data_IF_674992836320
#
_entry.id   IF_674992836320
#
_cell.length_a   1.000
_cell.length_b   1.000
_cell.length_c   1.000
_cell.angle_alpha   90.00
_cell.angle_beta   90.00
_cell.angle_gamma   90.00
#
_symmetry.space_group_name_H-M   'P 1'
#
loop_
_entity.id
_entity.type
_entity.pdbx_description
1 polymer ?
#
# COMPACT_ATOMS: atom_id res chain seq x y z
N UNK A 1 16.16 -7.21 -2.37
CA UNK A 1 15.67 -8.41 -2.01
C UNK A 1 15.00 -9.15 -3.26
N UNK A 2 15.77 -10.74 -3.96
CA UNK A 2 15.86 -11.35 -4.59
C UNK A 2 14.23 -12.01 -4.22
N UNK A 3 13.07 -12.55 -4.69
CA UNK A 3 12.18 -12.96 -4.36
C UNK A 3 10.99 -13.47 -5.26
N UNK A 4 10.41 -14.70 -5.04
CA UNK A 4 9.30 -14.97 -6.30
C UNK A 4 8.50 -14.94 -5.93
N UNK A 5 7.44 -13.95 -7.13
CA UNK A 5 5.90 -13.63 -6.99
C UNK A 5 5.50 -14.63 -7.97
N UNK A 6 4.04 -15.08 -7.52
CA UNK A 6 2.77 -15.45 -8.32
C UNK A 6 2.02 -14.25 -8.62
N UNK A 7 2.11 -14.50 -10.02
CA UNK A 7 1.74 -13.23 -10.56
C UNK A 7 0.73 -13.51 -11.88
N UNK A 8 -0.48 -12.91 -11.49
CA UNK A 8 -2.10 -13.64 -12.37
C UNK A 8 -1.91 -12.51 -13.66
N UNK A 9 -1.47 -12.43 -14.74
CA UNK A 9 -1.34 -11.62 -16.21
C UNK A 9 -2.90 -11.24 -16.43
N UNK A 10 -4.15 -11.84 -16.07
CA UNK A 10 -5.48 -11.29 -16.52
C UNK A 10 -6.01 -10.05 -15.28
N UNK A 11 -5.29 -10.12 -13.75
CA UNK A 11 -5.30 -9.08 -12.85
C UNK A 11 -3.98 -8.28 -12.79
N UNK A 12 -3.38 -8.41 -13.57
CA UNK A 12 -1.87 -7.61 -13.92
C UNK A 12 -1.35 -7.75 -12.17
N UNK A 13 -2.00 -8.27 -11.39
CA UNK A 13 -1.34 -8.16 -9.73
C UNK A 13 -0.50 -9.30 -9.36
N UNK A 14 0.21 -9.23 -8.27
CA UNK A 14 0.80 -10.66 -7.61
C UNK A 14 -0.11 -11.40 -6.89
N UNK A 15 0.08 -12.34 -6.14
CA UNK A 15 -0.62 -13.24 -5.65
C UNK A 15 -0.45 -13.78 -4.65
N UNK A 16 -0.79 -14.07 -3.69
CA UNK A 16 -0.85 -14.61 -2.61
C UNK A 16 -0.71 -16.18 -2.75
N UNK A 17 -0.28 -16.98 -2.20
CA UNK A 17 -1.26 -18.88 -1.95
C UNK A 17 -2.58 -18.22 -1.55
N UNK A 18 -3.10 -17.90 -0.28
CA UNK A 18 -4.17 -17.27 -0.02
C UNK A 18 -5.10 -16.39 -0.99
N UNK A 19 -4.87 -16.25 -1.88
CA UNK A 19 -5.52 -15.37 -2.92
C UNK A 19 -6.13 -16.74 -4.08
N UNK A 20 -4.96 -17.34 -3.80
CA UNK A 20 -5.32 -18.48 -5.08
C UNK A 20 -6.17 -19.60 -4.98
N UNK A 21 -6.91 -20.48 -5.95
CA UNK A 21 -7.74 -21.65 -5.40
C UNK A 21 -7.23 -22.66 -6.11
N UNK A 22 -6.73 -23.92 -5.73
CA UNK A 22 -5.80 -24.67 -6.19
C UNK A 22 -4.82 -24.07 -7.36
N UNK A 23 -4.21 -23.56 -6.96
CA UNK A 23 -2.84 -22.89 -7.49
C UNK A 23 -3.38 -21.80 -8.80
N UNK A 24 -4.79 -21.29 -8.73
CA UNK A 24 -5.16 -20.44 -10.01
C UNK A 24 -5.71 -19.17 -9.40
N UNK A 25 -5.67 -18.22 -10.31
CA UNK A 25 -6.52 -17.06 -9.74
C UNK A 25 -7.75 -17.14 -9.81
N UNK A 26 -8.65 -16.92 -9.12
CA UNK A 26 -10.65 -17.13 -8.94
C UNK A 26 -10.77 -16.52 -9.89
N UNK A 27 -10.46 -15.14 -10.21
CA UNK A 27 -11.05 -14.49 -11.18
C UNK A 27 -10.61 -14.54 -12.81
N UNK A 28 -9.23 -15.50 -12.98
CA UNK A 28 -9.21 -16.06 -14.10
C UNK A 28 -8.06 -17.31 -14.02
N UNK A 29 -9.80 -18.57 -13.89
CA UNK A 29 -9.11 -19.50 -13.37
C UNK A 29 -8.68 -20.75 -14.72
N UNK A 30 -8.27 -19.77 -16.05
CA UNK A 30 -8.58 -20.15 -17.35
C UNK A 30 -7.04 -19.82 -17.48
N UNK A 31 -6.40 -18.91 -17.02
CA UNK A 31 -4.97 -18.48 -17.18
C UNK A 31 -3.92 -18.51 -15.99
N UNK A 32 -2.54 -19.32 -16.10
CA UNK A 32 -1.80 -19.57 -15.55
C UNK A 32 -1.22 -18.68 -15.24
N UNK A 33 -0.95 -18.97 -13.72
CA UNK A 33 0.19 -17.69 -12.66
C UNK A 33 1.19 -18.36 -13.16
N UNK A 34 1.89 -17.08 -13.68
CA UNK A 34 3.31 -16.95 -13.90
C UNK A 34 4.45 -17.02 -12.34
N UNK A 35 5.44 -17.81 -12.52
CA UNK A 35 6.41 -17.39 -11.01
C UNK A 35 7.44 -16.91 -11.76
N UNK A 36 7.85 -15.02 -11.26
CA UNK A 36 8.26 -14.48 -11.73
C UNK A 36 9.03 -14.02 -10.54
N UNK A 37 10.20 -14.14 -10.80
CA UNK A 37 11.75 -13.93 -10.08
C UNK A 37 12.26 -12.45 -9.87
N UNK A 38 12.29 -11.40 -9.31
CA UNK A 38 12.58 -10.23 -9.07
C UNK A 38 13.46 -9.23 -8.26
N UNK A 39 14.21 -8.75 -8.36
CA UNK A 39 14.97 -7.84 -7.16
C UNK A 39 14.18 -6.71 -6.99
N UNK A 40 13.85 -6.50 -5.91
CA UNK A 40 13.11 -5.43 -5.64
C UNK A 40 13.02 -4.73 -3.70
N UNK A 41 12.98 -3.58 -4.15
CA UNK A 41 13.23 -2.87 -2.85
C UNK A 41 11.59 -3.25 -1.88
N UNK A 42 11.59 -3.15 -0.74
CA UNK A 42 10.73 -3.54 -0.13
C UNK A 42 10.35 -3.07 1.49
N UNK A 43 8.57 -2.86 1.36
CA UNK A 43 8.22 -2.23 2.81
C UNK A 43 8.46 -2.61 3.81
N UNK A 44 9.16 -2.44 4.85
CA UNK A 44 8.80 -2.96 6.24
C UNK A 44 7.50 -3.15 6.78
N UNK A 45 6.57 -3.33 6.33
CA UNK A 45 5.01 -3.10 6.51
C UNK A 45 4.48 -4.10 8.42
N UNK A 46 5.44 -5.37 7.91
CA UNK A 46 5.41 -5.89 9.47
C UNK A 46 5.38 -4.94 10.45
N UNK A 47 6.90 -4.09 10.62
CA UNK A 47 6.78 -3.56 12.05
C UNK A 47 6.47 -2.48 11.74
N UNK A 48 5.22 -2.20 11.39
CA UNK A 48 3.52 -1.23 11.53
C UNK A 48 2.66 -2.07 12.31
N UNK A 49 2.62 -3.27 12.38
CA UNK A 49 1.52 -3.99 12.90
C UNK A 49 1.09 -3.51 14.42
N UNK A 50 1.75 -3.38 15.11
CA UNK A 50 2.00 -2.86 16.69
C UNK A 50 1.46 -1.58 16.87
N UNK A 51 2.20 -0.61 16.26
CA UNK A 51 1.35 1.11 15.94
C UNK A 51 0.52 1.34 15.46
N UNK A 52 0.29 0.69 14.37
CA UNK A 52 -1.44 0.59 14.00
C UNK A 52 -2.83 0.03 14.88
N UNK A 53 -2.46 -1.12 15.48
CA UNK A 53 -3.10 -1.50 16.62
C UNK A 53 -2.82 -1.13 17.65
N UNK A 54 -2.37 -0.11 18.46
CA UNK A 54 -2.71 1.12 19.16
C UNK A 54 -2.99 2.14 18.69
N UNK A 55 -3.51 2.78 17.30
CA UNK A 55 -3.51 3.92 16.85
C UNK A 55 -4.75 3.63 16.67
N UNK A 56 -5.49 2.51 16.58
CA UNK A 56 -6.67 2.08 16.02
C UNK A 56 -7.57 2.06 17.46
N UNK A 57 -6.49 1.39 18.64
CA UNK A 57 -7.44 1.33 20.03
C UNK A 57 -7.57 2.58 20.42
N UNK A 58 -6.84 3.95 20.45
CA UNK A 58 -6.82 5.47 20.94
C UNK A 58 -7.94 5.76 20.07
N UNK A 59 -8.12 5.43 18.89
CA UNK A 59 -8.87 6.24 17.71
C UNK A 59 -10.11 5.13 17.46
N UNK A 60 -11.17 4.85 18.10
CA UNK A 60 -11.96 3.81 17.44
C UNK A 60 -12.93 4.23 16.50
N UNK A 61 -13.19 5.86 16.35
CA UNK A 61 -13.63 6.35 14.89
C UNK A 61 -13.11 6.70 13.64
N UNK A 62 -11.55 6.31 13.92
CA UNK A 62 -10.52 6.65 12.45
C UNK A 62 -11.27 6.03 11.56
N UNK A 63 -11.70 5.16 11.29
CA UNK A 63 -12.63 4.53 9.85
C UNK A 63 -13.87 4.66 10.29
N UNK A 64 -14.57 5.13 9.35
CA UNK A 64 -16.03 5.03 9.10
C UNK A 64 -16.62 4.54 8.32
N UNK A 65 -17.95 3.62 8.11
CA UNK A 65 -18.50 3.42 9.08
C UNK A 65 -17.85 1.98 9.69
N UNK A 66 -18.14 1.70 11.20
CA UNK A 66 -17.74 0.95 11.66
C UNK A 66 -17.66 -1.10 11.36
N UNK A 67 -18.37 -1.20 10.42
CA UNK A 67 -17.79 -2.61 10.10
C UNK A 67 -16.51 -2.28 8.95
N UNK A 68 -16.16 -1.30 8.63
CA UNK A 68 -15.19 -1.52 7.70
C UNK A 68 -13.36 -0.78 8.69
N UNK A 69 -14.00 -0.29 10.02
CA UNK A 69 -13.09 -0.31 11.06
C UNK A 69 -13.33 -1.52 11.44
N UNK A 70 -13.77 -2.32 11.62
CA UNK A 70 -13.42 -3.91 12.05
C UNK A 70 -12.59 -4.78 10.89
N UNK A 71 -12.89 -4.26 9.94
CA UNK A 71 -12.87 -5.19 8.40
C UNK A 71 -10.79 -5.01 8.59
N UNK A 72 -10.65 -3.49 8.45
CA UNK A 72 -9.34 -2.80 8.40
C UNK A 72 -8.40 -3.48 9.63
N UNK A 73 -9.26 -3.87 11.26
CA UNK A 73 -8.82 -4.30 12.33
C UNK A 73 -8.36 -5.35 12.51
N UNK A 74 -9.19 -6.14 11.94
CA UNK A 74 -8.87 -7.81 11.63
C UNK A 74 -8.20 -8.07 10.75
N UNK A 75 -7.83 -7.46 9.42
CA UNK A 75 -6.76 -7.32 9.10
C UNK A 75 -5.37 -6.95 9.16
N UNK A 76 -5.41 -6.52 10.27
CA UNK A 76 -3.64 -5.76 10.93
C UNK A 76 -3.21 -7.07 11.75
N UNK A 77 -4.66 -7.47 13.08
CA UNK A 77 -4.28 -8.03 13.68
C UNK A 77 -4.12 -9.80 12.64
N UNK A 78 -4.38 -10.08 11.99
CA UNK A 78 -4.20 -11.84 11.07
C UNK A 78 -2.53 -11.22 11.09
N UNK A 79 -2.32 -10.26 10.88
CA UNK A 79 -0.44 -10.23 10.70
C UNK A 79 -0.25 -9.30 9.16
N UNK A 80 0.50 -8.20 9.32
CA UNK A 80 1.24 -7.62 7.87
C UNK A 80 2.34 -8.63 7.64
N UNK A 81 2.82 -8.14 6.22
CA UNK A 81 3.62 -8.65 5.44
C UNK A 81 4.12 -7.50 4.99
N UNK A 82 5.79 -7.46 4.81
CA UNK A 82 6.49 -6.75 4.07
C UNK A 82 6.01 -7.06 2.44
N UNK A 83 5.86 -5.43 1.63
CA UNK A 83 5.42 -5.66 0.26
C UNK A 83 6.11 -4.87 -0.73
N UNK A 84 6.39 -5.10 -2.20
CA UNK A 84 7.46 -4.27 -2.90
C UNK A 84 7.14 -3.13 -3.10
N UNK A 85 8.13 -2.62 -3.12
CA UNK A 85 7.47 -0.79 -3.39
C UNK A 85 8.70 -0.10 -4.90
N UNK A 86 8.81 -1.32 -5.17
CA UNK A 86 10.04 -0.79 -6.67
C UNK A 86 9.38 -1.92 -7.38
N UNK A 87 10.22 -1.55 -9.00
CA UNK A 87 10.07 -2.56 -9.83
C UNK A 87 10.81 -1.83 -10.94
N UNK A 88 12.11 -3.33 -11.53
CA UNK A 88 12.67 -3.16 -12.45
C UNK A 88 12.17 -2.45 -13.55
N UNK A 89 13.44 -0.95 -13.99
CA UNK A 89 12.96 -0.06 -15.04
C UNK A 89 12.80 -1.45 -16.46
N UNK A 90 13.47 -2.38 -16.65
CA UNK A 90 13.38 -3.12 -17.89
C UNK A 90 11.87 -3.86 -18.35
N UNK A 91 10.81 -3.72 -16.97
CA UNK A 91 9.52 -4.30 -17.16
C UNK A 91 8.83 -3.01 -16.65
N UNK A 92 8.99 -2.28 -15.93
CA UNK A 92 8.09 -0.93 -16.31
C UNK A 92 8.82 0.17 -16.14
N UNK A 93 9.10 0.58 -17.77
CA UNK A 93 10.38 1.47 -18.42
C UNK A 93 9.98 3.17 -18.12
N UNK A 94 8.87 3.16 -17.07
CA UNK A 94 8.78 4.84 -16.56
C UNK A 94 7.82 4.85 -15.14
N UNK A 95 8.32 5.85 -14.47
CA UNK A 95 8.27 6.19 -13.28
C UNK A 95 8.92 6.68 -12.56
N UNK A 96 8.63 6.94 -11.40
CA UNK A 96 9.94 7.99 -10.09
C UNK A 96 10.70 7.02 -10.24
N UNK A 97 11.62 7.56 -10.53
CA UNK A 97 12.81 6.50 -10.02
C UNK A 97 13.23 6.47 -8.75
N UNK A 98 13.92 4.92 -7.80
CA UNK A 98 14.39 4.99 -7.04
C UNK A 98 15.87 5.63 -6.54
N UNK A 99 15.38 6.85 -5.67
CA UNK A 99 16.74 6.99 -4.97
C UNK A 99 18.28 6.69 -5.19
N UNK A 100 18.93 7.13 -5.75
CA UNK A 100 20.15 6.52 -5.96
C UNK A 100 19.97 5.10 -6.53
N UNK A 101 19.46 4.91 -7.12
CA UNK A 101 19.32 3.54 -8.09
C UNK A 101 18.42 4.16 -9.30
N UNK A 102 19.11 3.62 -10.81
CA UNK A 102 18.56 4.00 -11.55
C UNK A 102 17.92 3.06 -12.41
N UNK A 103 18.00 1.87 -12.07
CA UNK A 103 17.44 0.56 -12.36
C UNK A 103 16.03 -0.03 -12.30
N UNK A 104 15.52 0.92 -11.00
CA UNK A 104 14.17 0.90 -10.05
C UNK A 104 13.70 1.80 -10.36
N UNK A 105 12.34 1.82 -10.23
CA UNK A 105 11.46 2.68 -10.27
C UNK A 105 9.83 2.40 -9.00
N UNK A 106 9.32 3.58 -8.98
CA UNK A 106 9.03 3.53 -7.60
C UNK A 106 7.55 2.93 -8.28
N UNK A 107 7.19 1.70 -7.44
CA UNK A 107 5.50 1.22 -7.35
C UNK A 107 3.96 2.01 -7.21
N UNK A 108 3.64 2.34 -7.99
CA UNK A 108 2.76 3.23 -8.11
C UNK A 108 1.97 4.01 -6.77
N UNK A 109 1.61 2.51 -6.41
CA UNK A 109 0.68 2.83 -4.63
C UNK A 109 1.45 3.57 -3.98
N UNK A 110 2.75 3.21 -3.66
CA UNK A 110 3.93 4.20 -2.94
C UNK A 110 3.81 5.45 -3.22
N UNK A 111 4.24 5.49 -4.37
CA UNK A 111 4.23 7.16 -4.85
C UNK A 111 2.92 7.65 -5.09
N UNK A 112 1.69 7.36 -5.06
CA UNK A 112 0.78 7.86 -5.21
C UNK A 112 0.08 8.25 -3.67
N UNK A 113 0.36 7.52 -2.86
CA UNK A 113 -0.09 7.96 -1.61
C UNK A 113 0.26 9.23 -0.86
N UNK A 114 1.41 9.43 -1.48
CA UNK A 114 2.15 10.90 -1.26
C UNK A 114 1.27 12.23 -1.56
N UNK A 115 0.83 11.75 -2.71
CA UNK A 115 -0.08 12.94 -3.20
C UNK A 115 -0.93 13.67 -2.16
N UNK A 116 -1.74 12.81 -1.15
CA UNK A 116 -2.45 13.63 0.16
C UNK A 116 -1.40 15.01 1.24
N UNK A 117 -0.25 14.58 1.05
CA UNK A 117 0.18 15.43 1.35
C UNK A 117 1.02 16.95 0.47
N UNK A 118 1.56 16.26 -0.48
CA UNK A 118 2.32 17.21 -1.24
C UNK A 118 1.21 17.96 -2.20
N UNK A 119 -0.07 17.89 -2.54
CA UNK A 119 -0.96 18.59 -3.22
C UNK A 119 -1.03 20.20 -2.30
N UNK A 120 -0.71 19.55 -0.93
CA UNK A 120 -1.09 20.66 0.02
C UNK A 120 0.43 21.60 0.70
N UNK A 121 1.38 20.83 -0.49
CA UNK A 121 2.72 21.54 -0.50
C UNK A 121 3.70 21.13 0.01
N UNK A 122 3.58 19.95 0.91
CA UNK A 122 4.75 19.70 1.61
C UNK A 122 5.78 18.51 0.76
N UNK A 123 6.62 18.30 0.62
CA UNK A 123 7.92 19.08 1.65
C UNK A 123 8.25 20.91 1.60
N UNK A 124 7.75 21.31 0.54
CA UNK A 124 8.12 22.68 -0.14
C UNK A 124 7.59 23.76 0.86
N UNK A 125 6.57 23.95 0.57
CA UNK A 125 5.81 24.90 1.47
C UNK A 125 5.22 24.43 2.66
N UNK A 126 5.44 24.22 3.63
CA UNK A 126 5.00 23.99 5.21
C UNK A 126 4.50 24.46 5.62
N UNK A 127 4.04 25.76 5.37
CA UNK A 127 2.76 26.80 6.18
C UNK A 127 1.60 26.25 6.13
N UNK A 128 1.15 25.59 4.00
CA UNK A 128 0.10 25.35 3.93
C UNK A 128 -0.18 24.03 4.72
N UNK A 129 0.82 22.70 4.58
CA UNK A 129 0.77 21.42 4.84
C UNK A 129 0.75 21.80 6.46
N UNK A 130 1.20 22.86 7.36
CA UNK A 130 0.91 22.84 8.72
C UNK A 130 -0.62 23.37 8.84
N UNK A 131 -1.14 24.39 7.96
CA UNK A 131 -2.43 24.84 8.17
C UNK A 131 -3.52 23.60 7.70
N UNK A 132 -3.08 23.24 6.68
CA UNK A 132 -4.20 21.80 6.09
C UNK A 132 -4.02 20.73 6.70
N UNK A 133 -3.62 19.93 7.65
CA UNK A 133 -2.86 18.80 7.79
C UNK A 133 -2.54 18.72 9.62
N UNK A 134 -1.85 19.42 9.52
CA UNK A 134 -1.10 19.67 11.48
C UNK A 134 -2.19 20.26 12.09
N UNK A 135 -3.07 21.45 12.13
CA UNK A 135 -3.49 22.15 12.84
C UNK A 135 -5.25 22.19 12.48
N UNK A 136 -5.53 21.50 11.13
CA UNK A 136 -6.71 21.38 10.83
C UNK A 136 -7.28 20.63 12.06
N UNK A 137 -8.79 20.92 12.48
CA UNK A 137 -9.79 20.30 13.85
C UNK A 137 -9.97 18.39 12.72
N UNK A 138 -9.79 18.62 11.23
CA UNK A 138 -10.55 17.51 11.03
C UNK A 138 -9.69 17.40 9.52
N UNK A 139 -8.97 15.89 9.43
CA UNK A 139 -8.72 15.76 7.99
C UNK A 139 -9.07 14.40 7.50
N UNK A 140 -10.38 14.38 6.88
CA UNK A 140 -10.93 12.93 5.76
C UNK A 140 -10.63 13.07 5.04
N UNK A 141 -10.29 11.32 4.53
CA UNK A 141 -10.14 10.81 3.26
C UNK A 141 -11.14 10.23 2.90
N UNK A 142 -11.47 10.02 1.77
CA UNK A 142 -12.55 9.24 1.56
C UNK A 142 -12.21 8.34 0.30
N UNK A 143 -12.28 7.12 0.32
CA UNK A 143 -12.07 5.98 -0.48
C UNK A 143 -13.37 4.99 -0.66
N UNK A 144 -13.18 4.66 -1.94
CA UNK A 144 -13.63 3.58 -2.27
C UNK A 144 -13.47 2.35 -1.77
N UNK A 145 -14.37 1.19 -0.79
CA UNK A 145 -13.97 -0.38 -0.41
C UNK A 145 -12.71 -0.76 -0.83
N UNK A 146 -12.67 -1.26 -1.81
CA UNK A 146 -11.73 -1.86 -2.59
C UNK A 146 -9.88 -1.08 -2.18
N UNK A 147 -10.11 0.23 -1.70
CA UNK A 147 -9.18 0.99 -1.25
C UNK A 147 -8.68 1.31 -0.11
N UNK A 148 -9.53 0.51 1.32
CA UNK A 148 -9.38 0.58 2.56
C UNK A 148 -8.32 0.26 2.86
N UNK A 149 -7.66 -0.64 2.65
CA UNK A 149 -6.28 -1.16 3.08
C UNK A 149 -5.14 -0.11 2.45
N UNK A 150 -5.00 0.06 1.77
CA UNK A 150 -3.82 1.67 1.78
C UNK A 150 -4.48 2.52 2.45
N UNK A 151 -5.77 3.10 2.35
CA UNK A 151 -5.73 4.55 3.00
C UNK A 151 -5.89 4.01 4.45
N UNK A 152 -6.11 3.06 4.86
CA UNK A 152 -6.55 2.97 6.37
C UNK A 152 -4.92 2.20 7.33
N UNK A 153 -4.29 1.67 6.62
CA UNK A 153 -3.46 0.88 6.93
C UNK A 153 -1.65 1.63 6.18
N UNK A 154 -1.96 2.00 5.13
CA UNK A 154 -0.30 2.04 4.00
C UNK A 154 -0.23 3.58 4.60
N UNK A 155 -1.54 3.80 4.14
CA UNK A 155 -1.27 5.63 4.59
C UNK A 155 -1.45 6.40 5.55
N UNK A 156 -1.01 6.23 6.88
CA UNK A 156 -0.68 6.72 7.57
C UNK A 156 0.99 8.00 8.25
N UNK A 157 0.71 9.04 8.05
CA UNK A 157 2.03 9.78 8.66
C UNK A 157 2.03 9.75 10.00
N UNK A 158 2.86 9.24 10.68
CA UNK A 158 3.24 9.52 11.95
C UNK A 158 3.46 10.91 12.34
#
# INVERSE_FOLDING_TARGET
KNYKIKYCVGCELEKTESELVDGKCPIHPLMTIEEIEEENYFFKFSEFQKPLLDLYSKNPSLVIPDFRFNEIKAFVERGLQDFSISRLKTKMPWGVEVPDDKDHVMYVWFDALVNYISCIGWPSNTKKFTEFWKDADNVVQYCGKDNLRQQSANNRPS
#
